data_IF_848423862007
#
_entry.id   IF_848423862007
#
_cell.length_a   1.000
_cell.length_b   1.000
_cell.length_c   1.000
_cell.angle_alpha   90.00
_cell.angle_beta   90.00
_cell.angle_gamma   90.00
#
_symmetry.space_group_name_H-M   'P 1'
#
loop_
_entity.id
_entity.type
_entity.pdbx_description
1 polymer ?
#
# COMPACT_ATOMS: atom_id res chain seq x y z
N UNK A 1 12.84 -4.09 -15.95
CA UNK A 1 14.05 -4.22 -15.04
C UNK A 1 13.95 -4.46 -13.70
N UNK A 2 15.21 -5.04 -13.64
CA UNK A 2 15.22 -5.78 -12.20
C UNK A 2 15.74 -4.18 -11.09
N UNK A 3 15.25 -4.73 -9.90
CA UNK A 3 16.24 -3.54 -8.86
C UNK A 3 17.30 -3.11 -8.57
N UNK A 4 18.21 -4.04 -8.84
CA UNK A 4 19.91 -4.23 -9.01
C UNK A 4 20.46 -3.58 -9.63
N UNK A 5 19.47 -3.29 -10.89
CA UNK A 5 19.75 -2.07 -12.33
C UNK A 5 19.37 -0.81 -11.90
N UNK A 6 18.84 -0.71 -10.99
CA UNK A 6 18.13 0.47 -10.15
C UNK A 6 18.84 1.56 -9.55
N UNK A 7 19.26 2.44 -9.96
CA UNK A 7 20.52 3.09 -9.52
C UNK A 7 19.33 4.08 -7.74
N UNK A 8 20.24 3.32 -6.84
CA UNK A 8 19.83 3.97 -5.18
C UNK A 8 20.13 5.53 -5.33
N UNK A 9 18.50 5.89 -5.16
CA UNK A 9 18.43 7.05 -5.12
C UNK A 9 19.01 7.88 -3.95
N UNK A 10 19.44 9.24 -3.92
CA UNK A 10 20.07 10.51 -3.12
C UNK A 10 19.38 11.22 -2.70
N UNK A 11 20.11 11.92 -1.89
CA UNK A 11 19.44 13.28 -0.96
C UNK A 11 18.65 14.12 -1.96
N UNK A 12 19.33 14.07 -3.50
CA UNK A 12 18.84 15.56 -4.86
C UNK A 12 17.41 14.79 -5.33
N UNK A 13 16.97 13.92 -4.78
CA UNK A 13 15.24 13.28 -5.26
C UNK A 13 14.58 13.83 -4.54
N UNK A 14 13.83 14.58 -4.79
CA UNK A 14 12.80 14.85 -3.99
C UNK A 14 12.47 14.05 -2.90
N UNK A 15 11.95 12.91 -3.49
CA UNK A 15 10.86 11.96 -2.91
C UNK A 15 11.74 10.94 -1.36
N UNK A 16 13.36 11.32 -1.71
CA UNK A 16 13.94 10.61 -0.78
C UNK A 16 14.98 11.67 0.05
N UNK A 17 14.19 13.26 -0.07
CA UNK A 17 15.55 13.93 0.33
C UNK A 17 15.23 13.48 1.98
N UNK A 18 14.43 13.46 2.77
CA UNK A 18 14.36 12.78 4.40
C UNK A 18 14.32 11.79 4.96
N UNK A 19 13.95 10.53 3.40
CA UNK A 19 14.40 9.42 4.07
C UNK A 19 15.42 8.72 2.96
N UNK A 20 16.59 8.61 3.44
CA UNK A 20 17.23 7.46 2.46
C UNK A 20 16.49 6.37 2.15
N UNK A 21 16.82 5.52 1.14
CA UNK A 21 16.59 3.80 0.86
C UNK A 21 17.07 2.77 1.74
N UNK A 22 18.68 3.19 2.40
CA UNK A 22 18.73 2.36 3.08
C UNK A 22 18.17 2.40 4.77
N UNK A 23 17.49 2.94 4.94
CA UNK A 23 16.82 3.41 6.28
C UNK A 23 15.54 2.59 5.95
N UNK A 24 14.69 2.43 4.68
CA UNK A 24 13.34 1.73 4.95
C UNK A 24 13.74 0.41 3.89
N UNK A 25 14.56 -0.06 3.35
CA UNK A 25 15.27 -1.27 2.88
C UNK A 25 14.91 -1.96 4.26
N UNK A 26 14.70 -3.12 3.91
CA UNK A 26 14.89 -4.43 5.43
C UNK A 26 16.16 -4.87 5.69
N UNK A 27 17.04 -4.88 4.77
CA UNK A 27 18.86 -5.41 5.17
C UNK A 27 18.95 -4.50 4.06
N UNK A 28 20.01 -4.92 3.20
CA UNK A 28 21.02 -4.51 2.17
C UNK A 28 20.60 -3.86 1.22
N UNK A 29 20.79 -2.95 0.77
CA UNK A 29 20.38 -2.26 -0.42
C UNK A 29 20.88 -3.47 -1.57
N UNK A 30 21.37 -4.02 -1.18
CA UNK A 30 22.24 -4.84 -2.95
C UNK A 30 22.26 -6.10 -2.91
N UNK A 31 20.70 -6.00 -2.13
CA UNK A 31 20.06 -7.62 -2.28
C UNK A 31 18.66 -7.42 -1.98
N UNK A 32 18.04 -8.37 -2.67
CA UNK A 32 16.72 -8.50 -2.77
C UNK A 32 15.91 -10.14 -2.08
N UNK A 33 15.80 -9.68 -0.59
CA UNK A 33 15.83 -11.26 -0.08
C UNK A 33 13.53 -11.59 0.00
N UNK A 34 13.88 -12.67 -0.17
CA UNK A 34 12.52 -13.16 -0.05
C UNK A 34 12.15 -12.93 1.26
N UNK A 35 10.68 -12.42 0.89
CA UNK A 35 10.55 -11.92 2.25
C UNK A 35 8.44 -12.73 2.37
N UNK A 36 8.41 -13.15 3.28
CA UNK A 36 7.09 -14.08 3.82
C UNK A 36 6.04 -12.82 3.42
N UNK A 37 5.00 -13.44 3.18
CA UNK A 37 3.49 -12.77 2.40
C UNK A 37 2.72 -12.41 4.33
N UNK A 38 2.41 -11.46 4.49
CA UNK A 38 1.62 -10.89 5.57
C UNK A 38 0.61 -12.04 5.71
N UNK A 39 -0.50 -12.09 6.61
CA UNK A 39 -1.72 -12.80 6.69
C UNK A 39 -2.49 -11.81 6.87
N UNK A 40 -3.46 -11.96 5.76
CA UNK A 40 -4.81 -11.25 5.50
C UNK A 40 -6.00 -11.90 5.51
N UNK A 41 -6.98 -11.24 6.28
CA UNK A 41 -8.35 -12.13 6.44
C UNK A 41 -9.22 -10.53 6.19
N UNK A 42 -10.52 -11.24 6.01
CA UNK A 42 -11.72 -10.11 5.12
C UNK A 42 -12.83 -10.25 5.71
N UNK A 43 -13.65 -9.77 5.67
CA UNK A 43 -15.41 -9.51 5.92
C UNK A 43 -16.00 -8.38 5.23
N UNK A 44 -16.73 -8.95 4.19
CA UNK A 44 -17.81 -7.96 3.28
C UNK A 44 -17.03 -7.91 1.84
N UNK A 45 -15.95 -8.21 1.95
CA UNK A 45 -15.27 -8.32 0.63
C UNK A 45 -14.95 -9.65 -0.65
N UNK A 46 -14.87 -9.82 -1.89
CA UNK A 46 -14.82 -10.68 -1.91
C UNK A 46 -13.05 -10.45 -1.82
N UNK A 47 -12.25 -12.05 -1.77
CA UNK A 47 -10.68 -11.94 -1.68
C UNK A 47 -10.58 -13.40 -2.55
N UNK A 48 -9.53 -12.90 -3.51
CA UNK A 48 -8.65 -14.14 -4.52
C UNK A 48 -7.79 -13.83 -3.89
N UNK A 49 -6.65 -14.74 -3.22
CA UNK A 49 -5.60 -14.99 -2.63
C UNK A 49 -4.79 -15.75 -3.87
N UNK A 50 -3.68 -15.17 -3.32
CA UNK A 50 -2.57 -15.97 -4.22
C UNK A 50 -2.53 -15.70 -5.86
N UNK A 51 -3.16 -14.86 -6.14
CA UNK A 51 -2.92 -14.00 -7.39
C UNK A 51 -1.58 -13.70 -7.86
N UNK A 52 -0.98 -13.73 -9.20
CA UNK A 52 -0.06 -13.38 -9.85
C UNK A 52 0.16 -11.95 -10.19
N UNK A 53 0.75 -11.23 -9.73
CA UNK A 53 1.15 -9.47 -9.78
C UNK A 53 1.79 -9.41 -11.31
N UNK A 54 0.67 -8.60 -12.12
CA UNK A 54 1.61 -7.86 -13.36
C UNK A 54 2.83 -7.06 -13.03
N UNK A 55 3.53 -7.06 -13.85
CA UNK A 55 4.67 -6.45 -13.58
C UNK A 55 4.54 -4.97 -14.06
N UNK A 56 4.71 -3.70 -12.60
CA UNK A 56 4.17 -2.85 -12.94
C UNK A 56 5.07 -1.79 -13.42
N UNK A 57 4.34 -0.96 -14.47
CA UNK A 57 4.67 -0.05 -15.55
C UNK A 57 5.78 1.32 -15.23
N UNK A 58 5.97 1.13 -13.60
CA UNK A 58 6.54 2.34 -13.32
C UNK A 58 7.83 1.62 -12.56
N UNK A 59 8.77 2.47 -13.45
CA UNK A 59 10.39 2.26 -12.92
C UNK A 59 10.33 3.15 -11.63
N UNK A 60 10.23 2.91 -10.31
CA UNK A 60 10.38 2.97 -9.18
C UNK A 60 11.20 2.30 -8.02
N UNK A 61 11.89 2.72 -7.31
CA UNK A 61 12.89 1.21 -6.70
C UNK A 61 12.05 0.78 -5.74
N UNK A 62 10.89 1.72 -5.01
CA UNK A 62 10.13 0.68 -4.33
C UNK A 62 9.34 -0.07 -4.36
N UNK A 63 8.47 0.39 -5.66
CA UNK A 63 7.91 -0.50 -6.80
C UNK A 63 8.66 -1.85 -6.92
N UNK A 64 9.47 -1.79 -7.48
CA UNK A 64 10.05 -2.94 -8.16
C UNK A 64 10.67 -3.58 -6.85
N UNK A 65 10.92 -3.10 -5.91
CA UNK A 65 11.77 -4.25 -4.88
C UNK A 65 10.83 -4.84 -4.17
N UNK A 66 9.60 -4.25 -4.08
CA UNK A 66 8.82 -4.84 -3.28
C UNK A 66 7.96 -6.27 -4.10
N UNK A 67 8.02 -5.87 -4.93
CA UNK A 67 7.54 -6.76 -6.40
C UNK A 67 8.65 -8.03 -6.71
N UNK A 68 10.03 -7.65 -6.70
CA UNK A 68 10.93 -9.04 -6.00
C UNK A 68 10.97 -9.88 -5.05
N UNK A 69 10.35 -8.80 -4.37
CA UNK A 69 10.65 -9.72 -2.95
C UNK A 69 9.76 -10.47 -2.78
N UNK A 70 8.60 -10.23 -3.23
CA UNK A 70 7.36 -11.07 -3.27
C UNK A 70 6.35 -10.93 -4.52
N UNK A 71 6.32 -12.11 -5.26
CA UNK A 71 5.21 -11.62 -6.15
C UNK A 71 3.40 -12.44 -5.43
N UNK A 72 3.18 -12.42 -5.33
CA UNK A 72 1.68 -12.83 -4.58
C UNK A 72 0.90 -11.79 -4.34
N UNK A 73 -0.58 -11.96 -4.28
CA UNK A 73 -1.60 -10.63 -4.71
C UNK A 73 -2.77 -11.21 -4.23
N UNK A 74 -3.43 -9.99 -3.63
CA UNK A 74 -4.49 -10.48 -3.14
C UNK A 74 -5.59 -9.99 -3.95
N UNK A 75 -6.26 -10.11 -4.67
CA UNK A 75 -7.46 -9.16 -5.63
C UNK A 75 -8.49 -9.18 -4.71
N UNK A 76 -8.81 -8.12 -4.27
CA UNK A 76 -9.92 -7.79 -3.82
C UNK A 76 -10.80 -6.66 -4.45
N UNK A 77 -12.37 -7.20 -4.33
CA UNK A 77 -13.65 -7.02 -4.89
C UNK A 77 -14.23 -6.04 -3.77
N UNK A 78 -15.05 -5.05 -4.44
CA UNK A 78 -15.42 -4.03 -3.13
C UNK A 78 -16.65 -4.78 -3.84
N UNK A 79 -17.92 -5.26 -2.81
CA UNK A 79 -19.09 -5.39 -3.12
C UNK A 79 -19.97 -4.76 -2.04
N UNK A 80 -21.22 -4.40 -2.71
CA UNK A 80 -22.05 -3.39 -2.60
C UNK A 80 -22.20 -3.03 -1.07
N UNK A 81 -22.35 -1.87 -0.98
CA UNK A 81 -22.82 -0.90 0.51
C UNK A 81 -23.02 -2.18 1.32
N UNK A 82 -22.11 -3.44 1.63
CA UNK A 82 -22.05 -3.34 2.98
C UNK A 82 -21.14 -2.62 4.41
N UNK A 83 -21.78 -2.93 5.17
CA UNK A 83 -20.84 -1.52 6.60
C UNK A 83 -19.25 -2.64 6.94
N UNK A 84 -19.43 -3.47 6.26
CA UNK A 84 -18.49 -4.24 7.30
C UNK A 84 -17.46 -4.51 6.02
N UNK A 85 -17.28 -4.38 4.86
CA UNK A 85 -16.24 -4.51 4.07
C UNK A 85 -14.95 -3.91 4.71
N UNK A 86 -14.01 -4.90 5.43
CA UNK A 86 -13.05 -5.17 6.14
C UNK A 86 -11.86 -5.80 5.94
N UNK A 87 -10.39 -5.27 5.96
CA UNK A 87 -9.73 -6.22 5.41
C UNK A 87 -8.34 -5.78 6.31
N UNK A 88 -7.79 -6.74 7.34
CA UNK A 88 -7.01 -6.76 8.03
C UNK A 88 -5.57 -7.52 7.37
N UNK A 89 -4.75 -6.89 8.05
CA UNK A 89 -3.47 -7.22 7.31
C UNK A 89 -2.67 -7.12 8.10
N UNK A 90 -1.95 -8.54 8.53
CA UNK A 90 -1.15 -8.53 10.12
C UNK A 90 -0.28 -9.37 9.85
N UNK A 91 1.14 -8.75 10.97
CA UNK A 91 2.57 -9.78 10.79
C UNK A 91 2.36 -9.90 12.05
N UNK A 92 3.41 -10.75 12.54
CA UNK A 92 3.80 -11.08 13.73
C UNK A 92 5.66 -11.60 13.23
N UNK A 93 6.06 -11.70 12.01
CA UNK A 93 7.28 -12.05 11.75
C UNK A 93 7.92 -10.78 11.45
N UNK A 94 9.26 -11.26 11.84
CA UNK A 94 10.41 -10.26 11.86
C UNK A 94 10.33 -8.99 10.21
N UNK A 95 9.91 -9.50 9.15
CA UNK A 95 9.97 -8.90 8.06
C UNK A 95 8.32 -9.47 7.11
N UNK A 96 7.56 -8.80 6.58
CA UNK A 96 6.66 -9.13 5.84
C UNK A 96 6.12 -8.48 5.06
N UNK A 97 5.62 -8.76 3.85
CA UNK A 97 5.21 -8.36 2.74
C UNK A 97 3.60 -8.25 2.69
N UNK A 98 2.89 -7.46 2.19
CA UNK A 98 1.33 -7.40 1.23
C UNK A 98 1.55 -6.54 -0.23
N UNK A 99 0.84 -7.31 -0.71
CA UNK A 99 0.39 -6.73 -2.19
C UNK A 99 -1.25 -7.38 -2.50
N UNK A 100 -2.22 -5.89 -2.52
CA UNK A 100 -3.76 -5.99 -2.82
C UNK A 100 -3.82 -4.97 -3.94
N UNK A 101 -4.59 -5.55 -4.65
CA UNK A 101 -5.04 -5.10 -5.66
C UNK A 101 -6.72 -4.92 -5.32
N UNK A 102 -7.26 -3.55 -5.35
CA UNK A 102 -9.00 -3.32 -5.20
C UNK A 102 -9.03 -3.27 -6.95
N UNK A 103 -10.27 -3.81 -6.89
CA UNK A 103 -11.47 -3.55 -8.26
C UNK A 103 -12.66 -3.26 -7.35
N UNK A 104 -12.73 -1.55 -7.71
CA UNK A 104 -14.50 -1.17 -7.59
C UNK A 104 -15.61 -0.99 -8.87
N UNK A 105 -15.66 -1.56 -8.97
CA UNK A 105 -16.68 -1.88 -10.05
C UNK A 105 -18.60 -1.33 -9.47
N UNK A 106 -19.00 -1.43 -8.09
CA UNK A 106 -19.82 -0.75 -7.44
C UNK A 106 -19.17 0.42 -6.53
N UNK A 107 -20.53 1.19 -6.41
CA UNK A 107 -20.31 2.26 -5.26
C UNK A 107 -19.81 1.17 -3.96
N UNK A 108 -19.05 1.74 -2.88
CA UNK A 108 -18.81 1.25 -1.81
C UNK A 108 -17.75 1.54 -1.02
N UNK A 109 -17.20 0.74 0.44
CA UNK A 109 -16.21 1.19 1.39
C UNK A 109 -15.54 0.31 1.27
N UNK A 110 -14.40 0.10 1.59
CA UNK A 110 -13.07 -0.37 2.05
C UNK A 110 -12.47 -0.14 2.99
N UNK A 111 -11.79 -0.54 4.41
CA UNK A 111 -11.24 -0.56 5.35
C UNK A 111 -9.77 -1.46 5.17
N UNK A 112 -9.19 -0.57 5.40
CA UNK A 112 -8.09 -1.51 5.49
C UNK A 112 -7.14 -1.48 6.78
N UNK A 113 -7.04 -2.80 7.49
CA UNK A 113 -6.50 -2.39 8.88
C UNK A 113 -5.11 -3.10 8.98
N UNK A 114 -4.13 -2.59 8.88
CA UNK A 114 -2.22 -2.89 9.55
C UNK A 114 -2.57 -3.15 11.14
N UNK A 115 -2.18 -4.39 11.54
CA UNK A 115 -1.68 -4.78 12.62
C UNK A 115 -0.54 -6.01 13.09
N UNK A 116 0.27 -5.80 13.83
CA UNK A 116 0.93 -6.73 14.82
C UNK A 116 2.14 -6.32 15.08
N UNK A 117 2.86 -6.56 15.29
CA UNK A 117 4.72 -6.49 15.94
C UNK A 117 5.79 -6.95 15.18
N UNK A 118 5.29 -7.00 13.85
CA UNK A 118 6.46 -7.11 12.74
C UNK A 118 7.03 -6.00 12.42
N UNK A 119 8.16 -5.60 13.05
CA UNK A 119 9.38 -5.18 12.72
C UNK A 119 9.51 -4.01 11.44
N UNK A 120 9.58 -4.83 10.02
CA UNK A 120 9.53 -4.34 8.73
C UNK A 120 8.23 -4.53 8.05
N UNK A 121 7.39 -3.98 7.37
CA UNK A 121 6.25 -4.19 6.61
C UNK A 121 6.45 -3.33 5.13
N UNK A 122 6.24 -4.31 4.11
CA UNK A 122 5.85 -3.61 2.80
C UNK A 122 4.95 -4.09 2.39
N UNK A 123 4.26 -2.89 1.67
CA UNK A 123 2.77 -2.52 1.65
C UNK A 123 2.67 -2.00 -0.26
N UNK A 124 2.17 -2.77 -1.01
CA UNK A 124 1.96 -2.03 -2.09
C UNK A 124 0.41 -2.51 -2.49
N UNK A 125 -0.21 -1.11 -2.38
CA UNK A 125 -1.92 -1.18 -2.84
C UNK A 125 -1.52 -0.82 -4.45
N UNK A 126 -2.78 -1.53 -5.02
CA UNK A 126 -2.88 -0.88 -6.19
C UNK A 126 -4.58 -0.56 -6.52
N UNK A 127 -4.90 0.27 -7.15
CA UNK A 127 -6.51 0.36 -6.95
C UNK A 127 -7.27 1.28 -8.62
N UNK A 128 -8.28 0.38 -8.68
CA UNK A 128 -9.17 0.97 -9.91
C UNK A 128 -10.55 1.19 -9.38
N UNK A 129 -10.85 2.32 -9.82
CA UNK A 129 -12.55 2.86 -9.43
C UNK A 129 -12.99 2.77 -10.77
N UNK A 130 -14.05 1.99 -11.66
CA UNK A 130 -14.51 1.58 -12.38
C UNK A 130 -15.65 3.17 -12.56
N UNK A 131 -15.92 3.10 -14.11
CA UNK A 131 -17.32 4.43 -14.64
C UNK A 131 -18.18 4.74 -13.72
N UNK A 132 -18.46 5.75 -13.03
CA UNK A 132 -19.79 6.09 -12.28
C UNK A 132 -20.14 5.53 -10.82
N UNK A 133 -18.35 5.38 -10.70
CA UNK A 133 -18.36 4.58 -9.14
C UNK A 133 -17.90 5.10 -8.12
N UNK A 134 -18.15 5.35 -6.40
CA UNK A 134 -17.34 6.01 -5.74
C UNK A 134 -16.84 4.99 -4.82
N UNK A 135 -15.52 4.80 -4.12
CA UNK A 135 -15.01 4.07 -3.31
C UNK A 135 -14.29 5.04 -2.33
N UNK A 136 -15.21 4.93 -1.35
CA UNK A 136 -14.65 5.54 -0.08
C UNK A 136 -13.72 4.30 1.02
N UNK A 137 -12.73 4.44 0.60
CA UNK A 137 -11.02 3.74 1.14
C UNK A 137 -10.59 4.20 2.47
N UNK A 138 -10.38 3.44 3.25
CA UNK A 138 -10.20 4.23 4.83
C UNK A 138 -8.62 3.17 5.03
N UNK A 139 -7.44 3.66 5.18
CA UNK A 139 -6.76 3.03 6.18
C UNK A 139 -6.02 3.10 7.27
N UNK A 140 -5.67 2.26 8.83
CA UNK A 140 -6.17 2.32 10.08
C UNK A 140 -4.65 1.43 9.81
N UNK A 141 -3.40 2.04 10.37
CA UNK A 141 -2.14 1.71 10.51
C UNK A 141 -2.11 1.76 12.51
N UNK A 142 -2.26 0.18 12.90
CA UNK A 142 -2.00 -0.06 14.16
C UNK A 142 -0.91 -0.98 14.44
N UNK A 143 0.51 -0.85 13.49
CA UNK A 143 1.35 -1.58 13.61
C UNK A 143 2.40 -1.01 14.96
N UNK A 144 3.15 -2.17 15.10
CA UNK A 144 4.21 -1.79 16.50
C UNK A 144 5.01 -0.36 16.11
N UNK A 145 4.95 -0.40 17.15
CA UNK A 145 5.50 1.38 16.93
C UNK A 145 7.15 1.16 16.59
N UNK A 146 7.83 0.12 16.78
CA UNK A 146 9.24 -0.40 16.26
C UNK A 146 9.33 -0.44 14.71
N UNK A 147 8.01 -0.22 14.10
CA UNK A 147 7.60 -0.93 12.57
C UNK A 147 8.44 -0.02 11.97
N UNK A 148 9.27 -0.34 10.69
CA UNK A 148 9.57 0.08 9.72
C UNK A 148 8.56 -0.40 8.70
N UNK A 149 7.79 0.75 7.76
CA UNK A 149 6.78 0.62 6.48
C UNK A 149 7.28 1.16 5.56
N UNK A 150 7.30 0.41 4.01
CA UNK A 150 7.83 1.01 2.64
C UNK A 150 6.14 0.51 2.36
N UNK A 151 5.48 1.81 1.77
CA UNK A 151 4.02 1.78 1.33
C UNK A 151 4.22 2.40 0.21
N UNK A 152 3.69 1.50 -1.06
CA UNK A 152 3.20 2.52 -2.43
C UNK A 152 2.27 1.87 -2.47
N UNK A 153 1.33 3.15 -3.58
CA UNK A 153 -0.10 3.06 -3.58
C UNK A 153 -0.11 3.58 -5.00
N UNK A 154 -0.87 2.99 -6.10
CA UNK A 154 -1.31 3.13 -7.38
C UNK A 154 -2.68 3.31 -7.54
N UNK A 155 -3.23 4.16 -7.91
CA UNK A 155 -4.53 4.50 -8.03
C UNK A 155 -5.03 4.91 -9.11
N UNK A 156 -5.94 3.79 -10.05
CA UNK A 156 -6.49 5.13 -11.43
C UNK A 156 -7.90 4.88 -11.32
N UNK A 157 -8.35 6.03 -12.00
CA UNK A 157 -9.67 6.73 -11.79
C UNK A 157 -10.82 6.69 -12.97
N UNK A 158 -11.19 6.39 -13.22
CA UNK A 158 -12.33 6.20 -14.39
C UNK A 158 -13.02 7.40 -14.70
N UNK A 159 -13.95 7.83 -15.74
CA UNK A 159 -14.86 8.77 -15.90
C UNK A 159 -15.76 8.32 -14.76
N UNK A 160 -16.16 9.96 -14.43
CA UNK A 160 -17.28 10.08 -13.50
C UNK A 160 -17.26 9.34 -12.11
N UNK A 161 -15.60 8.94 -11.84
CA UNK A 161 -15.58 7.94 -10.33
C UNK A 161 -14.82 8.73 -9.29
N UNK A 162 -15.23 8.60 -8.06
CA UNK A 162 -14.68 9.04 -7.02
C UNK A 162 -13.74 8.19 -5.91
N UNK A 163 -12.51 8.70 -5.85
CA UNK A 163 -11.44 8.13 -4.19
C UNK A 163 -12.11 8.87 -3.32
N UNK A 164 -12.50 8.48 -2.42
CA UNK A 164 -12.74 9.21 -0.54
C UNK A 164 -11.54 8.61 -0.47
N UNK A 165 -10.19 9.26 0.09
CA UNK A 165 -9.27 8.45 0.57
C UNK A 165 -8.78 8.99 2.08
N UNK A 166 -9.03 8.12 3.13
CA UNK A 166 -8.96 8.36 4.67
C UNK A 166 -7.68 7.77 5.26
N UNK A 167 -7.18 8.21 5.81
CA UNK A 167 -6.08 7.43 6.62
C UNK A 167 -5.89 8.16 8.42
N UNK A 168 -6.16 6.84 8.94
CA UNK A 168 -5.44 7.03 10.04
C UNK A 168 -4.04 6.19 10.49
N UNK A 169 -3.02 6.52 10.45
CA UNK A 169 -1.77 5.95 11.08
C UNK A 169 -1.16 6.37 12.47
N UNK A 170 -1.25 5.65 13.91
CA UNK A 170 -0.90 5.81 14.72
C UNK A 170 0.46 4.81 15.05
N UNK A 171 0.92 3.97 14.40
CA UNK A 171 1.71 2.71 14.59
C UNK A 171 3.31 3.19 13.87
N UNK A 172 4.09 2.26 13.75
CA UNK A 172 5.57 2.65 12.74
C UNK A 172 6.60 3.49 13.62
N UNK A 173 7.55 3.18 13.67
CA UNK A 173 9.05 4.57 14.10
C UNK A 173 9.12 4.72 12.42
N UNK A 174 9.38 4.46 11.66
CA UNK A 174 9.39 5.28 9.99
C UNK A 174 8.49 4.47 8.94
N UNK A 175 7.14 5.66 8.73
CA UNK A 175 6.92 5.72 7.69
C UNK A 175 6.89 6.39 6.15
N UNK A 176 7.88 5.32 5.36
CA UNK A 176 7.86 6.24 3.98
C UNK A 176 6.99 5.43 3.14
N UNK A 177 5.87 6.50 2.52
CA UNK A 177 4.54 6.67 1.66
C UNK A 177 4.65 7.10 0.36
N UNK A 178 4.58 6.66 -0.76
CA UNK A 178 4.43 6.78 -2.25
C UNK A 178 3.01 6.80 -2.73
N UNK A 179 2.08 7.80 -2.33
CA UNK A 179 0.85 7.29 -3.30
C UNK A 179 0.88 8.47 -4.10
N UNK A 180 0.23 7.22 -5.37
CA UNK A 180 -0.38 8.37 -6.37
C UNK A 180 -1.30 8.15 -7.23
N UNK A 181 -2.16 8.56 -7.69
CA UNK A 181 -3.42 8.72 -8.16
C UNK A 181 -4.16 9.68 -9.48
N UNK A 182 -3.95 8.66 -10.41
CA UNK A 182 -4.24 9.12 -11.62
C UNK A 182 -5.54 8.96 -11.84
N UNK A 183 -6.05 10.24 -12.57
CA UNK A 183 -7.25 10.64 -12.94
C UNK A 183 -7.26 10.34 -14.27
N UNK A 184 -7.54 9.10 -14.94
CA UNK A 184 -7.23 8.81 -16.32
C UNK A 184 -8.44 9.36 -17.30
N UNK A 185 -9.39 9.61 -16.78
CA UNK A 185 -10.37 9.89 -17.59
C UNK A 185 -11.36 11.34 -16.92
N UNK A 186 -12.15 11.95 -17.60
CA UNK A 186 -13.12 13.24 -17.25
C UNK A 186 -14.18 12.82 -16.02
N UNK A 187 -13.70 14.13 -15.38
CA UNK A 187 -15.00 14.33 -14.03
C UNK A 187 -14.41 13.41 -12.75
N UNK A 188 -13.64 12.24 -12.95
CA UNK A 188 -12.41 11.49 -12.29
C UNK A 188 -12.27 12.61 -11.25
N UNK A 189 -12.29 12.19 -9.95
CA UNK A 189 -11.87 12.97 -8.72
C UNK A 189 -10.82 12.34 -7.51
N UNK A 190 -10.27 12.68 -6.59
CA UNK A 190 -9.90 12.39 -5.44
C UNK A 190 -10.29 13.42 -4.34
N UNK A 191 -10.62 13.03 -3.31
CA UNK A 191 -10.71 13.67 -1.78
C UNK A 191 -9.86 12.71 -0.95
N UNK A 192 -8.71 13.35 -0.10
CA UNK A 192 -7.70 12.94 0.83
C UNK A 192 -7.76 13.29 1.55
N UNK A 193 -7.97 12.89 3.18
CA UNK A 193 -7.37 13.14 4.13
C UNK A 193 -6.73 12.33 4.80
N UNK A 194 -5.52 13.08 5.59
CA UNK A 194 -4.30 11.93 6.00
C UNK A 194 -4.01 12.56 7.73
N UNK A 195 -4.22 11.54 8.59
CA UNK A 195 -3.73 11.97 9.56
C UNK A 195 -2.77 11.14 10.72
N UNK A 196 -1.84 11.11 11.03
CA UNK A 196 -0.44 10.80 11.92
C UNK A 196 -0.35 11.30 13.14
N UNK A 197 -0.56 10.58 14.09
CA UNK A 197 -0.38 10.90 15.26
C UNK A 197 1.13 10.27 15.83
N UNK A 198 1.91 10.69 16.24
CA UNK A 198 3.62 10.74 16.29
C UNK A 198 3.70 11.14 18.19
N UNK A 199 4.07 10.28 18.39
CA UNK A 199 4.82 10.17 20.26
C UNK A 199 6.41 10.14 20.06
N UNK A 200 6.77 11.34 20.58
CA UNK A 200 8.23 11.06 21.22
C UNK A 200 8.91 11.65 20.13
N UNK A 201 10.27 10.51 19.92
CA UNK A 201 11.03 11.03 18.36
C UNK A 201 10.71 9.34 17.50
N UNK A 202 9.41 10.07 17.01
CA UNK A 202 8.96 9.38 15.43
C UNK A 202 9.03 10.23 14.54
N UNK A 203 9.40 9.69 13.90
CA UNK A 203 10.01 10.72 12.46
C UNK A 203 9.03 9.99 10.92
#
# INVERSE_FOLDING_TARGET
>A
MNYLDIPVPNRTQHLWRYTSWSKVHPTSVDSVPKIASANVTWNGVEVQSNSTREKSSIEDISRVFLQEANNSMHLVKVVDNSPANILEISSNEEQSICHIHVECTTNGSLIVKLSGSTNWLGLHITGKVAKNCTLSFGLVNDLSKQCTILRCEDWSLLRDSMLEYGELSIGGSRIKNDIRTSLDEVNSSLMQNIAVITDGSRH
#
